data_IF_129688647360
#
_entry.id   IF_129688647360
#
_cell.length_a   1.000
_cell.length_b   1.000
_cell.length_c   1.000
_cell.angle_alpha   90.00
_cell.angle_beta   90.00
_cell.angle_gamma   90.00
#
_symmetry.space_group_name_H-M   'P 1'
#
loop_
_entity.id
_entity.type
_entity.pdbx_description
1 polymer ?
#
# COMPACT_ATOMS: atom_id res chain seq x y z
N UNK A 1 -49.24 35.21 7.43
CA UNK A 1 -49.01 35.04 6.70
C UNK A 1 -47.18 34.38 6.98
N UNK A 2 -46.82 33.32 6.44
CA UNK A 2 -45.52 33.05 6.88
C UNK A 2 -44.31 33.23 5.78
N UNK A 3 -43.27 34.17 5.90
CA UNK A 3 -42.32 34.62 4.92
C UNK A 3 -40.85 33.76 5.66
N UNK A 4 -40.69 33.07 4.59
CA UNK A 4 -39.63 31.98 4.69
C UNK A 4 -38.18 32.22 5.20
N UNK A 5 -37.74 31.92 5.77
CA UNK A 5 -35.87 32.11 6.24
C UNK A 5 -35.52 31.28 5.16
N UNK A 6 -34.56 32.49 4.37
CA UNK A 6 -33.98 32.00 3.09
C UNK A 6 -32.39 31.89 4.33
N UNK A 7 -32.18 30.26 4.41
CA UNK A 7 -30.64 29.90 4.56
C UNK A 7 -29.54 30.02 3.34
N UNK A 8 -28.66 31.26 3.64
CA UNK A 8 -28.00 31.26 2.63
C UNK A 8 -26.63 30.03 2.43
N UNK A 9 -26.93 29.06 3.14
CA UNK A 9 -26.22 28.14 3.15
C UNK A 9 -25.66 27.37 1.82
N UNK A 10 -25.69 27.50 0.92
CA UNK A 10 -25.64 27.38 -0.48
C UNK A 10 -25.03 27.59 -1.72
N UNK A 11 -24.05 28.49 -0.56
CA UNK A 11 -22.89 29.23 -1.72
C UNK A 11 -21.65 28.38 -2.20
N UNK A 12 -20.98 27.34 -1.56
CA UNK A 12 -20.51 26.71 -1.47
C UNK A 12 -20.15 25.05 -2.19
N UNK A 13 -20.59 25.03 -3.74
CA UNK A 13 -20.86 24.52 -4.89
C UNK A 13 -19.46 24.93 -5.80
N UNK A 14 -18.65 24.51 -5.72
CA UNK A 14 -17.97 25.06 -6.62
C UNK A 14 -16.31 24.47 -7.13
N UNK A 15 -15.42 24.08 -5.99
CA UNK A 15 -14.46 23.96 -6.33
C UNK A 15 -14.34 22.30 -5.36
N UNK A 16 -14.17 20.67 -6.45
CA UNK A 16 -13.75 19.89 -6.70
C UNK A 16 -12.28 19.94 -6.35
N UNK A 17 -11.58 20.30 -5.27
CA UNK A 17 -10.60 20.50 -4.27
C UNK A 17 -9.97 18.80 -4.15
N UNK A 18 -9.08 18.03 -5.33
CA UNK A 18 -8.69 17.17 -5.11
C UNK A 18 -7.65 17.14 -3.43
N UNK A 19 -8.45 16.58 -2.69
CA UNK A 19 -7.95 16.08 -1.40
C UNK A 19 -6.34 15.84 -1.75
N UNK A 20 -5.56 16.66 -1.66
CA UNK A 20 -4.07 16.80 -1.83
C UNK A 20 -3.16 16.34 -0.40
N UNK A 21 -4.25 14.89 0.00
CA UNK A 21 -3.63 14.38 0.93
C UNK A 21 -3.66 12.95 0.86
N UNK A 22 -3.21 12.39 -0.22
CA UNK A 22 -2.96 11.50 -0.99
C UNK A 22 -1.16 10.66 -0.65
N UNK A 23 -0.98 10.69 0.48
CA UNK A 23 0.34 10.12 0.61
C UNK A 23 0.85 8.87 -0.12
N UNK A 24 1.50 9.19 -0.99
CA UNK A 24 2.14 7.96 -1.78
C UNK A 24 1.74 6.32 -1.30
N UNK A 25 0.56 6.19 -1.66
CA UNK A 25 0.38 4.88 -1.59
C UNK A 25 1.31 3.88 -3.15
N UNK A 26 2.48 3.76 -2.73
CA UNK A 26 2.79 2.95 -3.77
C UNK A 26 2.85 1.54 -4.18
N UNK A 27 2.23 1.59 -5.44
CA UNK A 27 1.51 0.49 -6.36
C UNK A 27 2.36 -0.42 -6.48
N UNK A 28 3.45 -1.97 -6.08
CA UNK A 28 4.17 -2.41 -6.06
C UNK A 28 4.18 -3.69 -6.57
N UNK A 29 5.12 -4.67 -7.82
CA UNK A 29 4.95 -6.00 -8.25
C UNK A 29 5.03 -6.67 -7.01
N UNK A 30 3.86 -7.51 -6.86
CA UNK A 30 4.43 -9.08 -5.75
C UNK A 30 5.25 -10.10 -5.96
N UNK A 31 6.92 -10.09 -6.07
CA UNK A 31 7.94 -10.84 -6.49
C UNK A 31 8.23 -12.49 -7.05
N UNK A 32 6.42 -12.70 -6.16
CA UNK A 32 5.86 -14.22 -6.05
C UNK A 32 5.01 -14.54 -6.86
N UNK A 33 3.38 -13.75 -6.64
CA UNK A 33 2.21 -14.07 -7.45
C UNK A 33 2.34 -13.48 -8.95
N UNK A 34 3.31 -11.73 -8.89
CA UNK A 34 3.00 -10.81 -9.61
C UNK A 34 1.84 -10.14 -9.93
N UNK A 35 0.81 -9.86 -8.99
CA UNK A 35 -0.08 -9.17 -8.15
C UNK A 35 0.39 -7.74 -7.69
N UNK A 36 0.11 -6.74 -8.28
CA UNK A 36 0.49 -5.36 -7.57
C UNK A 36 -0.30 -5.33 -6.75
N UNK A 37 0.18 -4.88 -5.58
CA UNK A 37 0.06 -5.15 -4.51
C UNK A 37 1.07 -3.25 -3.92
N UNK A 38 -0.08 -2.34 -2.79
CA UNK A 38 -0.41 -1.60 -2.10
C UNK A 38 1.09 -1.39 -0.59
N UNK A 39 1.87 -0.65 -1.31
CA UNK A 39 2.40 -0.29 -0.41
C UNK A 39 2.67 0.74 0.84
N UNK A 40 1.96 0.54 1.82
CA UNK A 40 1.02 2.22 2.50
C UNK A 40 2.74 2.58 2.81
N UNK A 41 2.88 4.03 3.11
CA UNK A 41 3.79 5.10 3.65
C UNK A 41 4.82 4.77 4.81
N UNK A 42 4.14 3.69 5.55
CA UNK A 42 5.24 3.07 6.69
C UNK A 42 5.94 2.13 6.11
N UNK A 43 6.17 1.65 5.05
CA UNK A 43 7.01 0.34 4.35
C UNK A 43 8.30 1.12 4.70
N UNK A 44 9.15 0.42 5.13
CA UNK A 44 10.53 1.11 5.30
C UNK A 44 11.21 0.41 4.31
N UNK A 45 12.39 0.82 3.88
CA UNK A 45 13.61 -0.30 3.09
C UNK A 45 13.94 -1.03 4.34
N UNK A 46 14.40 -2.39 3.68
CA UNK A 46 14.36 -3.66 4.62
C UNK A 46 13.61 -3.87 5.27
N UNK A 47 12.06 -3.20 5.61
CA UNK A 47 11.20 -4.28 6.52
C UNK A 47 10.53 -5.46 5.69
N UNK A 48 9.92 -6.60 5.84
CA UNK A 48 9.15 -7.25 5.52
C UNK A 48 8.03 -7.12 5.10
N UNK A 49 8.10 -7.26 3.79
CA UNK A 49 6.31 -7.22 3.80
C UNK A 49 5.67 -8.82 3.04
N UNK A 50 4.96 -9.18 3.84
CA UNK A 50 3.68 -10.38 3.15
C UNK A 50 2.65 -9.81 2.48
N UNK A 51 2.43 -10.63 1.39
CA UNK A 51 1.74 -10.31 0.27
C UNK A 51 0.36 -11.47 1.02
N UNK A 52 -0.94 -10.65 1.24
CA UNK A 52 -1.81 -11.02 1.72
C UNK A 52 -2.77 -11.63 0.63
N UNK A 53 -2.34 -11.96 -0.72
CA UNK A 53 -2.67 -13.00 -1.67
C UNK A 53 -1.78 -13.90 -1.42
N UNK A 54 -1.00 -14.83 -1.78
CA UNK A 54 0.36 -15.63 -2.03
C UNK A 54 0.52 -16.44 -0.82
N UNK A 55 0.72 -15.03 0.63
CA UNK A 55 1.43 -15.49 1.77
C UNK A 55 3.21 -15.48 1.34
N UNK A 56 3.50 -14.93 0.54
CA UNK A 56 5.02 -14.71 -0.18
C UNK A 56 5.13 -13.91 1.21
N UNK A 57 6.50 -13.73 1.41
CA UNK A 57 7.47 -13.00 2.23
C UNK A 57 8.36 -11.86 1.39
N UNK A 58 8.35 -10.60 0.88
CA UNK A 58 9.30 -10.35 0.24
C UNK A 58 9.75 -8.98 1.39
N UNK A 59 11.18 -8.63 0.96
CA UNK A 59 11.72 -7.22 1.80
C UNK A 59 11.58 -5.95 0.91
N UNK A 60 11.00 -5.02 1.49
CA UNK A 60 10.95 -3.91 0.82
C UNK A 60 12.20 -3.02 0.78
N UNK A 61 12.94 -2.40 -0.86
CA UNK A 61 13.76 -1.56 -1.20
C UNK A 61 13.18 -0.87 -1.83
N UNK A 62 14.52 0.36 -1.58
CA UNK A 62 14.37 1.77 -2.46
C UNK A 62 14.79 1.34 -3.83
N UNK A 63 13.88 1.83 -4.62
CA UNK A 63 14.08 1.63 -6.24
C UNK A 63 14.47 2.86 -6.33
N UNK A 64 14.56 3.08 -7.79
CA UNK A 64 14.98 4.37 -8.04
C UNK A 64 13.51 5.28 -8.41
N UNK A 65 12.65 5.15 -8.64
CA UNK A 65 11.07 5.72 -8.39
C UNK A 65 10.63 5.76 -7.39
N UNK A 66 11.00 5.10 -6.61
CA UNK A 66 10.02 4.44 -5.22
C UNK A 66 10.36 3.22 -4.40
N UNK A 67 9.98 2.95 -3.51
CA UNK A 67 9.83 1.47 -2.45
C UNK A 67 9.62 0.37 -3.71
N UNK A 68 10.18 -0.43 -3.63
CA UNK A 68 10.23 -1.91 -4.30
C UNK A 68 9.45 -3.07 -3.45
N UNK A 69 9.52 -4.52 -4.23
CA UNK A 69 10.05 -5.70 -3.30
C UNK A 69 10.98 -6.64 -4.20
N UNK A 70 11.59 -7.06 -3.54
CA UNK A 70 12.68 -8.09 -3.70
C UNK A 70 12.18 -8.96 -2.94
N UNK A 71 12.38 -10.82 -3.65
CA UNK A 71 12.20 -11.66 -2.32
C UNK A 71 13.31 -11.33 -1.35
N UNK A 72 12.76 -11.82 -0.30
CA UNK A 72 12.90 -11.77 0.85
C UNK A 72 14.05 -13.04 0.41
N UNK A 73 15.66 -13.47 1.23
CA UNK A 73 16.19 -14.57 1.18
C UNK A 73 15.39 -15.15 1.91
N UNK A 74 14.76 -15.89 1.80
CA UNK A 74 13.96 -17.69 2.58
C UNK A 74 15.45 -17.92 4.00
N UNK A 75 15.04 -17.86 4.88
CA UNK A 75 15.57 -18.68 5.99
C UNK A 75 15.64 -20.01 5.58
N UNK A 76 16.91 -20.06 4.58
CA UNK A 76 17.38 -21.92 4.15
C UNK A 76 16.37 -22.48 4.92
N UNK A 77 15.60 -23.52 4.53
CA UNK A 77 14.56 -24.09 5.17
C UNK A 77 16.13 -25.36 5.22
N UNK A 78 16.58 -25.20 6.12
CA UNK A 78 17.11 -26.40 6.90
C UNK A 78 16.62 -27.63 6.62
N UNK A 79 17.24 -28.75 5.73
CA UNK A 79 16.42 -30.11 5.47
C UNK A 79 16.00 -30.83 6.66
N UNK A 80 14.71 -30.56 7.38
CA UNK A 80 14.60 -31.53 8.65
C UNK A 80 14.72 -32.97 8.08
N UNK A 81 16.41 -33.61 8.36
CA UNK A 81 16.27 -34.94 7.95
C UNK A 81 15.17 -35.72 7.92
N UNK A 82 14.51 -36.64 7.21
CA UNK A 82 13.77 -37.67 7.17
C UNK A 82 14.99 -38.99 7.87
N UNK A 83 14.35 -38.95 8.85
CA UNK A 83 14.43 -40.05 10.20
C UNK A 83 13.29 -40.58 10.64
N UNK A 84 12.51 -41.48 10.31
CA UNK A 84 12.91 -42.77 10.39
C UNK A 84 12.50 -43.23 12.00
#
# INVERSE_FOLDING_TARGET
MAKKKHDPLWEVVGEKIALQGREPDVDVLCPHCGVLVHLGTSAKAGERYACGLCGGVSEVVEGGDGPDLKRAPQASRSPRSRGQ
#
